data_IF_747220678778
#
_entry.id   IF_747220678778
#
_cell.length_a   1.000
_cell.length_b   1.000
_cell.length_c   1.000
_cell.angle_alpha   90.00
_cell.angle_beta   90.00
_cell.angle_gamma   90.00
#
_symmetry.space_group_name_H-M   'P 1'
#
loop_
_entity.id
_entity.type
_entity.pdbx_description
1 polymer ?
#
# COMPACT_ATOMS: atom_id res chain seq x y z
N UNK A 1 36.09 -42.59 34.34
CA UNK A 1 34.84 -41.91 35.02
C UNK A 1 34.99 -40.29 34.48
N UNK A 2 33.83 -40.17 34.26
CA UNK A 2 33.01 -38.78 33.74
C UNK A 2 34.11 -37.42 34.35
N UNK A 3 34.07 -36.90 33.35
CA UNK A 3 33.13 -35.71 33.06
C UNK A 3 33.96 -34.51 33.16
N UNK A 4 33.35 -33.25 32.17
CA UNK A 4 32.59 -32.76 31.35
C UNK A 4 33.08 -31.63 30.59
N UNK A 5 31.85 -31.22 29.88
CA UNK A 5 31.78 -29.60 28.91
C UNK A 5 32.24 -28.81 29.62
N UNK A 6 33.09 -27.92 29.26
CA UNK A 6 33.25 -26.41 29.31
C UNK A 6 34.15 -25.93 28.31
N UNK A 7 32.97 -25.81 27.19
CA UNK A 7 32.89 -24.74 26.40
C UNK A 7 32.71 -23.85 26.69
N UNK A 8 33.90 -22.92 26.90
CA UNK A 8 33.54 -21.47 27.59
C UNK A 8 31.98 -20.20 26.78
N UNK A 9 31.34 -19.74 27.21
CA UNK A 9 30.68 -18.98 26.78
C UNK A 9 31.03 -18.45 25.14
N UNK A 10 30.55 -18.34 24.25
CA UNK A 10 31.02 -17.63 23.35
C UNK A 10 30.33 -16.08 23.64
N UNK A 11 31.21 -14.92 23.62
CA UNK A 11 31.67 -13.98 23.89
C UNK A 11 30.09 -13.72 23.03
N UNK A 12 29.00 -13.22 23.46
CA UNK A 12 27.70 -12.79 22.84
C UNK A 12 27.33 -11.16 22.36
N UNK A 13 28.45 -10.64 23.14
CA UNK A 13 28.72 -9.12 23.39
C UNK A 13 29.70 -8.33 22.15
N UNK A 14 30.18 -8.90 20.84
CA UNK A 14 30.66 -8.36 20.33
C UNK A 14 30.08 -8.81 18.71
N UNK A 15 28.68 -9.00 18.58
CA UNK A 15 28.49 -8.14 17.22
C UNK A 15 28.72 -6.53 17.15
N UNK A 16 29.31 -6.49 16.34
CA UNK A 16 29.50 -4.81 16.14
C UNK A 16 28.58 -3.73 16.01
N UNK A 17 27.97 -2.70 16.50
CA UNK A 17 27.13 -2.15 16.66
C UNK A 17 26.81 -1.43 14.93
N UNK A 18 28.32 -1.45 14.13
CA UNK A 18 28.07 -0.76 13.10
C UNK A 18 27.59 -2.30 12.24
N UNK A 19 27.98 -3.63 12.39
CA UNK A 19 27.43 -4.50 11.82
C UNK A 19 25.90 -5.07 11.88
N UNK A 20 25.51 -4.50 13.23
CA UNK A 20 23.75 -4.45 12.92
C UNK A 20 23.41 -2.69 12.21
N UNK A 21 23.79 -1.98 12.00
CA UNK A 21 23.55 -0.81 11.70
C UNK A 21 23.79 -1.14 10.43
N UNK A 22 24.92 -1.41 9.57
CA UNK A 22 24.74 -2.28 8.42
C UNK A 22 23.52 -3.25 8.08
N UNK A 23 23.29 -4.14 8.86
CA UNK A 23 22.07 -5.04 8.37
C UNK A 23 20.92 -4.32 8.31
N UNK A 24 20.69 -3.48 8.95
CA UNK A 24 19.72 -2.32 9.66
C UNK A 24 19.56 -1.87 7.97
N UNK A 25 20.74 -0.93 7.78
CA UNK A 25 20.92 -0.25 6.87
C UNK A 25 20.65 -0.89 5.25
N UNK A 26 20.89 -2.20 4.93
CA UNK A 26 21.34 -2.96 4.40
C UNK A 26 19.28 -3.33 4.06
N UNK A 27 18.72 -4.17 4.99
CA UNK A 27 16.97 -3.92 4.96
C UNK A 27 16.79 -3.15 4.67
N UNK A 28 16.90 -1.60 5.21
CA UNK A 28 16.04 -0.67 4.69
C UNK A 28 16.29 0.02 3.25
N UNK A 29 17.37 -0.24 2.89
CA UNK A 29 17.85 -0.46 0.89
C UNK A 29 17.21 -1.01 0.34
N UNK A 30 17.45 -2.33 0.69
CA UNK A 30 16.61 -3.70 0.06
C UNK A 30 14.67 -3.33 0.25
N UNK A 31 14.58 -2.93 0.70
CA UNK A 31 13.21 -2.54 0.99
C UNK A 31 13.35 -1.38 0.27
N UNK A 32 13.93 -0.10 0.32
CA UNK A 32 13.39 1.07 -0.51
C UNK A 32 13.66 0.74 -2.30
N UNK A 33 14.69 -0.43 -2.22
CA UNK A 33 15.02 -0.46 -3.88
C UNK A 33 13.59 -1.30 -4.23
N UNK A 34 13.12 -2.39 -3.52
CA UNK A 34 11.52 -2.96 -3.79
C UNK A 34 10.67 -2.17 -3.83
N UNK A 35 10.70 -1.23 -3.43
CA UNK A 35 9.63 -0.07 -2.93
C UNK A 35 10.02 1.05 -4.17
N UNK A 36 10.85 0.48 -5.40
CA UNK A 36 10.58 1.44 -6.73
C UNK A 36 9.32 1.11 -7.47
N UNK A 37 8.51 0.33 -7.48
CA UNK A 37 7.37 -0.23 -7.64
C UNK A 37 6.34 0.41 -6.91
N UNK A 38 6.26 1.77 -7.09
CA UNK A 38 5.16 2.52 -6.45
C UNK A 38 4.24 1.80 -6.74
N UNK A 39 3.26 1.73 -5.42
CA UNK A 39 2.01 0.65 -4.96
C UNK A 39 0.63 1.10 -6.23
N UNK A 40 0.21 0.39 -6.76
CA UNK A 40 -0.83 0.73 -8.01
C UNK A 40 -1.99 1.03 -6.88
N UNK A 41 -3.06 2.19 -7.35
CA UNK A 41 -4.00 2.79 -6.58
C UNK A 41 -4.85 2.34 -6.91
N UNK A 42 -5.32 0.93 -7.41
CA UNK A 42 -6.28 0.71 -7.73
C UNK A 42 -6.47 -0.93 -6.46
N UNK A 43 -5.04 -1.52 -6.35
CA UNK A 43 -4.81 -2.04 -5.62
C UNK A 43 -4.76 -1.83 -4.04
N UNK A 44 -4.26 -0.35 -4.03
CA UNK A 44 -4.37 0.51 -2.85
C UNK A 44 -5.83 0.68 -2.79
N UNK A 45 -7.02 0.89 -3.38
CA UNK A 45 -8.24 0.40 -3.25
C UNK A 45 -8.76 -0.84 -2.48
N UNK A 46 -8.45 -1.95 -3.53
CA UNK A 46 -8.70 -3.19 -3.07
C UNK A 46 -8.22 -3.52 -1.42
N UNK A 47 -7.05 -2.98 -1.07
CA UNK A 47 -6.20 -3.54 0.02
C UNK A 47 -6.43 -2.83 1.51
N UNK A 48 -7.40 -1.47 1.01
CA UNK A 48 -7.96 -0.05 2.06
C UNK A 48 -6.67 0.30 2.48
N UNK A 49 -5.73 0.93 1.52
CA UNK A 49 -4.27 1.65 2.08
C UNK A 49 -4.74 2.90 1.71
N UNK A 50 -5.63 3.55 2.77
CA UNK A 50 -5.63 4.95 2.44
C UNK A 50 -4.45 5.94 2.70
N UNK A 51 -3.06 5.42 3.14
CA UNK A 51 -2.14 6.42 2.97
C UNK A 51 -1.60 6.43 2.17
N UNK A 52 -1.63 5.58 1.15
CA UNK A 52 -1.48 5.33 -0.41
C UNK A 52 -2.21 6.76 -1.17
N UNK A 53 -3.48 6.45 -1.09
CA UNK A 53 -4.41 6.92 -1.62
C UNK A 53 -4.55 8.36 -1.21
N UNK A 54 -4.16 8.77 -0.34
CA UNK A 54 -3.93 10.25 0.39
C UNK A 54 -2.49 10.44 -0.54
N UNK A 55 -1.57 9.59 -0.48
CA UNK A 55 0.12 10.55 -1.35
C UNK A 55 -0.19 10.62 -3.16
N UNK A 56 -1.26 9.85 -3.42
CA UNK A 56 -1.35 10.16 -5.01
C UNK A 56 -2.60 11.08 -5.04
N UNK A 57 -3.62 11.18 -4.19
CA UNK A 57 -5.14 12.02 -4.21
C UNK A 57 -4.69 13.02 -3.22
N UNK A 58 -3.76 14.07 -3.08
CA UNK A 58 -4.10 15.15 -2.16
C UNK A 58 -5.68 15.81 -2.22
N UNK A 59 -6.04 16.20 -1.13
CA UNK A 59 -7.21 16.91 -0.80
C UNK A 59 -6.64 18.49 -0.57
N UNK A 60 -6.34 18.83 -1.98
CA UNK A 60 -5.75 20.49 -2.37
C UNK A 60 -6.79 21.04 -3.17
N UNK A 61 -7.55 20.43 -3.02
CA UNK A 61 -9.31 20.89 -3.97
C UNK A 61 -9.00 21.56 -5.39
N UNK A 62 -7.92 21.41 -6.00
CA UNK A 62 -7.34 20.64 -7.80
C UNK A 62 -7.74 20.05 -7.95
N UNK A 63 -8.76 19.79 -9.33
CA UNK A 63 -8.96 18.36 -10.05
C UNK A 63 -8.12 17.46 -9.83
N UNK A 64 -8.05 16.48 -9.39
CA UNK A 64 -7.20 15.38 -9.96
C UNK A 64 -7.68 14.17 -10.61
N UNK A 65 -7.24 14.03 -12.02
CA UNK A 65 -7.98 13.54 -13.04
C UNK A 65 -8.13 12.01 -12.91
N UNK A 66 -6.58 11.12 -11.78
CA UNK A 66 -6.98 10.39 -12.09
C UNK A 66 -7.56 9.64 -11.00
N UNK A 67 -8.91 10.58 -9.79
CA UNK A 67 -10.17 9.91 -9.50
C UNK A 67 -10.92 9.04 -9.90
N UNK A 68 -11.59 9.57 -11.39
CA UNK A 68 -12.06 9.09 -12.07
C UNK A 68 -11.86 8.32 -13.38
N UNK A 69 -10.05 8.41 -13.17
CA UNK A 69 -9.39 7.24 -14.16
C UNK A 69 -9.95 6.04 -14.38
N UNK A 70 -10.43 5.09 -15.56
CA UNK A 70 -10.53 4.34 -15.76
C UNK A 70 -9.25 3.21 -15.96
N UNK A 71 -9.30 1.73 -15.16
CA UNK A 71 -8.46 0.95 -15.16
C UNK A 71 -8.49 0.25 -16.54
N UNK A 72 -7.51 -0.92 -16.79
CA UNK A 72 -7.50 -1.73 -18.35
C UNK A 72 -9.00 -2.49 -18.31
N UNK A 73 -9.66 -2.57 -17.46
CA UNK A 73 -11.18 -3.23 -17.07
C UNK A 73 -11.81 -2.30 -17.65
N UNK A 74 -11.71 -1.05 -17.19
CA UNK A 74 -13.00 0.18 -17.54
C UNK A 74 -13.37 0.54 -16.02
N UNK A 75 -13.10 -0.09 -14.60
CA UNK A 75 -13.48 0.17 -13.70
C UNK A 75 -12.62 1.33 -13.32
N UNK A 76 -13.43 2.34 -12.02
CA UNK A 76 -12.63 3.78 -11.46
C UNK A 76 -12.47 3.00 -9.92
N UNK A 77 -11.54 3.85 -9.23
CA UNK A 77 -11.59 3.29 -7.89
C UNK A 77 -12.70 3.52 -7.49
N UNK A 78 -13.36 4.16 -7.40
CA UNK A 78 -14.30 3.95 -6.65
C UNK A 78 -15.17 2.69 -6.71
N UNK A 79 -14.87 1.98 -8.06
CA UNK A 79 -15.91 0.64 -7.92
C UNK A 79 -14.78 -0.29 -7.15
N UNK A 80 -14.06 -0.07 -7.05
CA UNK A 80 -13.18 -1.07 -6.18
C UNK A 80 -13.08 -1.05 -5.02
N UNK A 81 -13.22 0.60 -4.77
CA UNK A 81 -13.48 0.93 -2.82
C UNK A 81 -14.75 0.59 -2.49
N UNK A 82 -15.38 0.50 -3.41
CA UNK A 82 -17.31 -0.04 -2.99
C UNK A 82 -17.21 -1.53 -2.64
N UNK A 83 -16.47 -2.65 -3.91
CA UNK A 83 -16.49 -3.75 -4.28
C UNK A 83 -15.97 -4.28 -3.14
N UNK A 84 -14.89 -3.95 -2.35
CA UNK A 84 -14.15 -4.38 -1.43
C UNK A 84 -14.80 -3.52 0.01
N UNK A 85 -15.76 -2.57 0.21
CA UNK A 85 -16.54 -2.48 1.37
C UNK A 85 -15.64 -1.50 2.02
N UNK A 86 -14.41 -0.56 1.47
CA UNK A 86 -13.77 0.52 1.97
C UNK A 86 -14.80 1.59 2.15
N UNK A 87 -15.36 1.49 3.20
CA UNK A 87 -16.45 2.95 3.71
C UNK A 87 -15.49 4.47 3.48
N UNK A 88 -14.45 4.39 4.05
CA UNK A 88 -13.40 5.37 4.50
C UNK A 88 -12.77 5.73 2.96
N UNK A 89 -12.52 4.73 2.53
CA UNK A 89 -11.74 5.34 0.93
C UNK A 89 -13.02 5.73 -0.04
N UNK A 90 -14.51 5.42 0.10
CA UNK A 90 -15.12 5.99 -0.77
C UNK A 90 -15.55 7.59 -0.40
N UNK A 91 -15.83 7.58 1.35
CA UNK A 91 -15.87 8.90 1.70
C UNK A 91 -14.95 9.47 1.40
N UNK A 92 -13.62 9.73 0.94
CA UNK A 92 -12.46 10.41 0.86
C UNK A 92 -12.76 10.50 -0.69
N UNK A 93 -12.47 9.81 -1.52
CA UNK A 93 -12.91 9.46 -3.36
C UNK A 93 -13.83 10.52 -3.30
N UNK A 94 -15.02 10.80 -2.48
CA UNK A 94 -16.39 11.47 -3.39
C UNK A 94 -16.03 12.88 -2.79
N UNK A 95 -14.99 13.64 -1.69
CA UNK A 95 -14.44 14.73 -1.17
C UNK A 95 -13.75 15.11 -2.42
N UNK A 96 -13.01 14.30 -2.91
CA UNK A 96 -11.87 14.43 -4.08
C UNK A 96 -12.96 14.74 -5.44
N UNK A 97 -13.94 14.62 -5.39
CA UNK A 97 -14.87 14.55 -6.73
C UNK A 97 -14.56 13.26 -7.45
N UNK A 98 -15.16 12.50 -6.88
CA UNK A 98 -15.15 11.00 -7.85
C UNK A 98 -16.96 11.07 -8.24
N UNK A 99 -16.56 10.63 -9.47
CA UNK A 99 -17.66 10.48 -10.01
C UNK A 99 -18.52 9.05 -9.68
N UNK A 100 -19.84 9.32 -9.03
CA UNK A 100 -20.28 8.05 -8.95
C UNK A 100 -21.48 7.66 -9.61
N UNK A 101 -21.51 7.86 -11.12
CA UNK A 101 -22.57 7.63 -11.66
C UNK A 101 -21.62 7.54 -12.76
N UNK A 102 -20.39 7.37 -13.01
CA UNK A 102 -19.12 6.28 -13.97
C UNK A 102 -19.73 4.67 -13.95
N UNK A 103 -20.02 4.59 -15.12
CA UNK A 103 -20.03 2.92 -15.19
C UNK A 103 -18.80 2.33 -15.65
N UNK A 104 -17.89 1.68 -14.74
CA UNK A 104 -17.34 0.56 -14.92
C UNK A 104 -17.53 -0.49 -15.36
N UNK A 105 -16.35 -1.80 -15.52
CA UNK A 105 -16.16 -3.10 -15.76
C UNK A 105 -17.20 -3.23 -17.42
N UNK A 106 -16.95 -4.52 -18.06
CA UNK A 106 -17.89 -5.40 -18.96
C UNK A 106 -19.43 -5.24 -18.98
N UNK A 107 -19.70 -4.85 -17.84
CA UNK A 107 -21.03 -5.09 -17.69
C UNK A 107 -22.10 -3.60 -17.39
N UNK A 108 -20.77 -2.44 -17.62
CA UNK A 108 -21.09 -0.83 -17.42
C UNK A 108 -22.18 -0.58 -15.96
N UNK A 109 -21.45 -1.43 -15.34
CA UNK A 109 -22.25 -1.34 -13.92
C UNK A 109 -21.39 0.30 -13.06
N UNK A 110 -22.82 1.10 -12.23
CA UNK A 110 -22.26 1.83 -11.77
C UNK A 110 -21.12 1.51 -10.24
N UNK A 111 -20.70 2.21 -10.09
CA UNK A 111 -19.91 1.65 -8.92
C UNK A 111 -21.03 1.59 -7.18
N UNK A 112 -22.07 1.80 -7.53
CA UNK A 112 -23.14 1.55 -6.53
C UNK A 112 -24.00 -0.31 -6.42
N UNK A 113 -23.52 -0.38 -7.76
CA UNK A 113 -24.28 -2.31 -8.21
C UNK A 113 -23.78 -3.28 -7.19
N UNK A 114 -22.57 -2.96 -6.80
CA UNK A 114 -21.58 -3.93 -5.96
C UNK A 114 -22.00 -3.78 -4.67
#
# INVERSE_FOLDING_TARGET
MSGSKFTKPVDSARLNKSSYDTILRQKTISKAILYDKKPDLFEACCEGRMDIIKSYIPRTGIYCPIVNKKDRNGFTLLHYAVRYNHYSIVKYLLACGADYKMKGGPEEATSLHF
#
